data_IF_742404102545
#
_entry.id   IF_742404102545
#
_cell.length_a   1.000
_cell.length_b   1.000
_cell.length_c   1.000
_cell.angle_alpha   90.00
_cell.angle_beta   90.00
_cell.angle_gamma   90.00
#
_symmetry.space_group_name_H-M   'P 1'
#
loop_
_entity.id
_entity.type
_entity.pdbx_description
1 polymer ?
#
# COMPACT_ATOMS: atom_id res chain seq x y z
N UNK A 1 5.32 1.90 13.70
CA UNK A 1 5.55 2.93 13.18
C UNK A 1 5.19 3.32 11.65
N UNK A 2 4.04 3.91 11.24
CA UNK A 2 3.72 4.10 10.20
C UNK A 2 4.63 4.85 9.08
N UNK A 3 4.45 4.04 7.59
CA UNK A 3 4.49 4.48 6.65
C UNK A 3 3.82 5.33 5.12
N UNK A 4 4.54 5.87 4.15
CA UNK A 4 4.21 6.44 3.14
C UNK A 4 4.85 5.93 2.35
N UNK A 5 3.79 5.43 1.16
CA UNK A 5 4.37 5.56 -0.32
C UNK A 5 3.30 6.03 -1.34
N UNK A 6 3.84 6.33 -2.34
CA UNK A 6 3.64 7.08 -3.65
C UNK A 6 3.16 5.96 -4.38
N UNK A 7 2.48 6.04 -4.79
CA UNK A 7 1.33 5.42 -6.31
C UNK A 7 2.01 5.22 -7.52
N UNK A 8 2.71 5.17 -8.46
CA UNK A 8 3.56 5.41 -9.67
C UNK A 8 2.10 5.60 -10.94
N UNK A 9 2.23 6.43 -11.52
CA UNK A 9 0.85 7.33 -12.07
C UNK A 9 0.57 6.68 -13.16
N UNK A 10 1.49 5.76 -13.47
CA UNK A 10 0.88 4.20 -14.55
C UNK A 10 0.26 3.23 -13.57
N UNK A 11 0.31 3.19 -12.44
CA UNK A 11 -0.33 2.02 -11.65
C UNK A 11 -2.05 2.77 -11.10
N UNK A 12 -2.11 3.56 -11.39
CA UNK A 12 -3.51 4.57 -10.73
C UNK A 12 -4.96 3.59 -11.22
N UNK A 13 -4.55 2.89 -12.48
CA UNK A 13 -5.68 2.45 -12.96
C UNK A 13 -6.21 1.17 -12.23
N UNK A 14 -4.59 0.51 -11.87
CA UNK A 14 -5.07 -0.86 -11.14
C UNK A 14 -5.58 -0.63 -9.87
N UNK A 15 -5.04 0.35 -9.29
CA UNK A 15 -5.03 0.98 -7.80
C UNK A 15 -6.94 1.28 -7.82
N UNK A 16 -7.18 1.89 -8.76
CA UNK A 16 -8.93 2.03 -8.89
C UNK A 16 -9.58 1.00 -8.86
N UNK A 17 -9.09 0.00 -9.72
CA UNK A 17 -10.20 -1.29 -9.50
C UNK A 17 -9.97 -2.20 -8.57
N UNK A 18 -8.52 -2.04 -7.89
CA UNK A 18 -8.87 -2.92 -6.77
C UNK A 18 -9.06 -2.35 -5.81
N UNK A 19 -9.30 -1.21 -5.61
CA UNK A 19 -9.54 -0.34 -4.30
C UNK A 19 -11.24 -0.80 -4.23
N UNK A 20 -12.18 -0.40 -5.98
CA UNK A 20 -13.47 -0.95 -6.05
C UNK A 20 -13.81 -2.06 -5.33
N UNK A 21 -13.18 -3.33 -5.56
CA UNK A 21 -13.21 -4.50 -5.74
C UNK A 21 -13.26 -4.91 -3.87
N UNK A 22 -12.00 -3.80 -3.53
CA UNK A 22 -12.30 -4.46 -1.52
C UNK A 22 -13.16 -3.64 -1.42
N UNK A 23 -13.53 -2.58 -1.60
CA UNK A 23 -14.76 -1.97 -0.71
C UNK A 23 -16.13 -3.02 -1.35
N UNK A 24 -16.42 -3.47 -2.11
CA UNK A 24 -17.56 -4.19 -2.20
C UNK A 24 -17.27 -5.76 -1.87
N UNK A 25 -16.52 -6.39 -1.64
CA UNK A 25 -15.87 -7.76 -1.47
C UNK A 25 -15.24 -7.96 -0.04
N UNK A 26 -14.99 -6.64 1.17
CA UNK A 26 -14.09 -7.24 2.03
C UNK A 26 -12.64 -7.67 1.65
N UNK A 27 -11.91 -7.75 0.54
CA UNK A 27 -11.19 -8.38 0.23
C UNK A 27 -9.46 -7.69 0.94
N UNK A 28 -8.78 -8.55 1.19
CA UNK A 28 -7.38 -8.23 1.47
C UNK A 28 -6.41 -7.55 0.30
N UNK A 29 -5.95 -6.45 0.48
CA UNK A 29 -4.98 -5.64 -0.17
C UNK A 29 -3.61 -5.69 0.03
N UNK A 30 -2.70 -6.32 -0.95
CA UNK A 30 -1.08 -5.98 -0.87
C UNK A 30 -0.53 -5.37 -1.05
N UNK A 31 0.62 -4.77 -0.96
CA UNK A 31 1.61 -3.95 -1.55
C UNK A 31 3.11 -4.61 -1.28
N UNK A 32 3.91 -4.37 -2.89
CA UNK A 32 4.91 -4.82 -2.76
C UNK A 32 6.10 -3.86 -2.59
N UNK A 33 6.80 -3.88 -1.86
CA UNK A 33 8.22 -3.06 -1.65
C UNK A 33 9.64 -3.90 -2.35
N UNK A 34 10.26 -2.27 -2.85
CA UNK A 34 11.66 -3.08 -2.83
C UNK A 34 12.88 -3.26 -1.57
N UNK A 35 12.27 -3.06 -0.59
CA UNK A 35 12.87 -2.85 0.43
C UNK A 35 11.59 -3.42 2.50
N UNK A 36 12.30 -3.85 3.02
CA UNK A 36 11.70 -4.07 4.34
C UNK A 36 11.96 -2.91 5.21
N UNK A 37 10.74 -2.13 5.99
CA UNK A 37 10.58 -1.34 6.37
C UNK A 37 10.44 -1.61 7.83
N UNK A 38 12.00 -1.36 8.50
CA UNK A 38 12.59 -1.70 10.05
C UNK A 38 11.72 -1.41 10.41
N UNK A 39 10.64 -0.55 10.92
CA UNK A 39 9.54 -0.05 11.84
C UNK A 39 8.63 -0.54 11.60
N UNK A 40 8.40 -0.98 10.78
CA UNK A 40 6.94 -1.14 10.34
C UNK A 40 5.95 -2.40 11.29
N UNK A 41 4.97 -2.65 11.49
CA UNK A 41 4.74 -3.93 12.43
C UNK A 41 3.31 -4.07 11.85
N UNK A 42 2.84 -5.13 12.30
CA UNK A 42 1.19 -5.54 12.41
C UNK A 42 0.63 -4.13 13.24
N UNK A 43 -0.80 -3.80 12.98
CA UNK A 43 -1.59 -2.66 13.42
C UNK A 43 -0.94 -1.10 13.12
N UNK A 44 0.43 -1.36 12.58
CA UNK A 44 0.42 0.46 12.06
C UNK A 44 0.09 0.83 10.61
N UNK A 45 -0.22 2.14 10.00
CA UNK A 45 -1.20 2.13 8.53
C UNK A 45 0.18 2.53 7.49
N UNK A 46 -0.22 2.11 6.32
CA UNK A 46 0.30 2.67 5.29
C UNK A 46 -0.41 3.78 4.95
N UNK A 47 0.19 4.91 4.22
CA UNK A 47 -0.69 6.09 3.75
C UNK A 47 0.00 5.92 2.17
N UNK A 48 -1.30 5.98 1.26
CA UNK A 48 -0.87 6.20 -0.05
C UNK A 48 -1.30 7.47 -0.46
N UNK A 49 -0.19 8.00 -1.62
CA UNK A 49 0.06 9.37 -2.15
C UNK A 49 -0.25 9.02 -3.34
N UNK A 50 -1.01 9.78 -4.03
CA UNK A 50 -2.09 9.78 -5.25
C UNK A 50 -2.17 11.30 -5.74
N UNK A 51 -2.09 11.75 -6.70
CA UNK A 51 -2.13 13.21 -7.02
C UNK A 51 -1.35 13.92 -6.56
N UNK A 52 0.12 13.44 -5.71
CA UNK A 52 0.56 14.51 -4.79
C UNK A 52 -0.09 14.86 -3.01
N UNK A 53 -0.92 13.76 -3.08
CA UNK A 53 -1.92 13.96 -2.04
C UNK A 53 -1.59 13.01 -1.10
N UNK A 54 -1.94 12.73 -0.59
CA UNK A 54 -2.09 11.49 0.79
C UNK A 54 -4.04 11.40 0.98
N UNK A 55 -4.40 10.17 -0.35
CA UNK A 55 -5.44 10.66 -0.36
C UNK A 55 -6.28 9.10 0.35
N UNK A 56 -5.51 8.61 0.87
CA UNK A 56 -6.22 6.92 1.55
C UNK A 56 -5.21 6.29 2.61
N UNK A 57 -5.28 5.27 3.44
CA UNK A 57 -4.75 4.87 4.54
C UNK A 57 -5.08 3.54 4.13
N UNK A 58 -4.23 2.29 5.05
CA UNK A 58 -4.90 0.68 5.47
C UNK A 58 -3.84 0.34 6.23
N UNK A 59 -4.34 0.23 7.50
CA UNK A 59 -4.16 -0.83 8.41
C UNK A 59 -2.73 -2.11 7.75
N UNK A 60 -1.70 -2.04 8.64
CA UNK A 60 -1.13 -3.54 8.20
C UNK A 60 -1.45 -4.48 9.22
N UNK A 61 -1.37 -5.78 8.42
CA UNK A 61 -2.02 -6.98 9.02
C UNK A 61 -1.01 -8.21 9.08
N UNK A 62 -0.20 -8.48 8.41
CA UNK A 62 0.82 -9.02 8.01
C UNK A 62 2.08 -8.48 7.52
N UNK A 63 3.30 -9.02 7.25
CA UNK A 63 4.70 -8.12 6.83
C UNK A 63 5.43 -9.18 5.85
N UNK A 64 5.22 -9.94 4.90
CA UNK A 64 6.00 -11.11 4.75
C UNK A 64 7.35 -10.86 3.63
N UNK A 65 8.34 -11.54 4.31
CA UNK A 65 9.97 -11.10 4.05
C UNK A 65 10.50 -12.03 2.70
N UNK A 66 10.99 -11.71 1.47
CA UNK A 66 11.27 -12.49 0.63
C UNK A 66 10.11 -13.41 -0.27
N UNK A 67 9.02 -12.85 -0.22
CA UNK A 67 7.75 -13.83 -0.64
C UNK A 67 7.33 -13.67 -1.57
N UNK A 68 6.77 -14.29 -2.88
CA UNK A 68 5.93 -14.36 -3.92
C UNK A 68 4.25 -14.26 -3.11
N UNK A 69 3.34 -13.05 -3.73
CA UNK A 69 2.57 -13.27 -3.43
C UNK A 69 1.40 -13.27 -5.10
N UNK A 70 0.54 -14.19 -5.57
CA UNK A 70 -0.18 -14.05 -6.80
C UNK A 70 -1.33 -13.00 -6.58
N UNK A 71 -1.69 -12.00 -7.61
CA UNK A 71 -3.15 -11.31 -7.08
C UNK A 71 -3.96 -12.13 -8.03
N UNK A 72 -4.83 -12.72 -6.97
CA UNK A 72 -5.96 -13.40 -7.77
C UNK A 72 -6.70 -12.21 -9.11
N UNK A 73 -6.99 -11.15 -8.67
CA UNK A 73 -7.75 -9.83 -9.45
C UNK A 73 -7.39 -10.38 -10.76
N UNK A 74 -5.71 -9.95 -11.05
CA UNK A 74 -4.85 -9.93 -12.74
C UNK A 74 -4.30 -10.98 -12.64
N UNK A 75 -4.46 -12.37 -11.84
CA UNK A 75 -3.36 -13.20 -12.42
C UNK A 75 -2.13 -12.97 -12.45
N UNK A 76 -1.72 -11.95 -12.00
CA UNK A 76 -0.17 -11.17 -11.85
C UNK A 76 0.75 -12.02 -10.20
N UNK A 77 1.48 -12.73 -10.69
CA UNK A 77 2.72 -13.13 -9.50
C UNK A 77 3.53 -11.95 -9.27
N UNK A 78 3.23 -11.25 -7.84
CA UNK A 78 4.06 -10.26 -7.47
C UNK A 78 5.55 -10.76 -6.66
N UNK A 79 6.61 -10.55 -7.13
CA UNK A 79 7.63 -10.92 -6.14
C UNK A 79 8.33 -9.61 -5.82
N UNK A 80 8.90 -9.74 -4.78
CA UNK A 80 9.48 -8.73 -3.74
C UNK A 80 10.16 -8.86 -2.19
N UNK A 81 10.84 -8.33 -2.17
CA UNK A 81 11.38 -8.29 -0.71
C UNK A 81 10.38 -8.22 0.27
N UNK A 82 9.77 -7.26 0.36
CA UNK A 82 8.76 -7.35 1.35
C UNK A 82 7.71 -6.94 0.84
N UNK A 83 6.21 -7.86 0.93
CA UNK A 83 5.21 -8.04 0.82
C UNK A 83 4.54 -7.58 2.18
N UNK A 84 3.81 -6.65 2.17
CA UNK A 84 2.73 -5.89 3.40
C UNK A 84 1.43 -6.36 3.02
N UNK A 85 0.29 -7.43 3.95
CA UNK A 85 -1.03 -7.46 3.81
C UNK A 85 -1.98 -6.64 4.56
N UNK A 86 -3.00 -5.88 4.06
CA UNK A 86 -3.32 -4.90 4.15
C UNK A 86 -4.97 -5.05 4.62
N UNK A 87 -6.07 -4.38 5.41
CA UNK A 87 -7.43 -3.97 5.78
C UNK A 87 -7.61 -2.82 5.94
N UNK A 88 -8.94 -2.88 6.32
CA UNK A 88 -9.12 -1.48 6.52
C UNK A 88 -9.35 -0.24 6.28
N UNK A 89 -9.13 -0.06 4.43
CA UNK A 89 -9.10 1.14 4.02
C UNK A 89 -9.92 2.30 4.04
N UNK A 90 -9.16 3.41 4.59
CA UNK A 90 -10.02 4.85 4.93
C UNK A 90 -9.20 5.99 3.92
N UNK A 91 -10.32 6.67 3.82
CA UNK A 91 -9.84 8.16 2.89
C UNK A 91 -9.26 9.03 3.65
N UNK A 92 -8.45 9.45 3.08
CA UNK A 92 -8.14 10.68 3.80
C UNK A 92 -7.51 12.03 3.34
N UNK A 93 -7.63 13.16 3.35
CA UNK A 93 -7.11 14.19 3.16
C UNK A 93 -6.51 15.14 4.21
N UNK A 94 -5.33 14.50 3.81
CA UNK A 94 -3.73 15.19 5.19
C UNK A 94 -3.13 16.07 4.46
N UNK A 95 -2.95 15.82 3.58
CA UNK A 95 -1.08 16.57 2.82
C UNK A 95 -1.10 16.35 1.62
N UNK A 96 0.13 17.33 1.03
CA UNK A 96 0.41 17.23 -0.62
C UNK A 96 2.31 17.10 -0.14
N UNK A 97 2.03 15.45 -0.42
CA UNK A 97 3.47 15.15 -0.52
C UNK A 97 3.76 15.24 -1.96
N UNK A 98 5.16 15.42 -2.22
CA UNK A 98 5.70 15.23 -3.29
C UNK A 98 6.13 13.63 -3.70
N UNK A 99 6.03 13.48 -5.17
CA UNK A 99 6.06 11.98 -5.28
C UNK A 99 7.79 11.64 -4.67
N UNK A 100 7.74 10.63 -4.78
CA UNK A 100 8.95 9.76 -4.05
C UNK A 100 8.85 7.78 -4.64
N UNK A 101 10.42 7.11 -5.14
CA UNK A 101 9.78 5.99 -5.19
C UNK A 101 10.74 5.35 -3.76
N UNK A 102 9.19 4.20 -3.58
CA UNK A 102 9.16 3.66 -2.05
C UNK A 102 8.54 4.29 -1.21
N UNK A 103 9.22 3.90 0.11
CA UNK A 103 8.43 4.52 1.12
C UNK A 103 9.27 5.26 2.08
N UNK A 104 8.72 6.13 3.06
CA UNK A 104 9.09 7.17 4.06
C UNK A 104 8.30 6.47 5.39
N UNK A 105 9.02 6.86 6.63
CA UNK A 105 8.53 6.55 7.56
C UNK A 105 7.27 7.96 8.08
N UNK A 106 6.58 7.92 8.31
CA UNK A 106 5.49 8.90 8.57
C UNK A 106 6.32 10.10 9.86
N UNK A 107 6.27 11.23 9.19
CA UNK A 107 6.98 12.76 9.41
C UNK A 107 6.21 13.73 10.33
N UNK A 108 4.83 13.90 9.84
CA UNK A 108 3.84 14.42 10.35
C UNK A 108 2.96 14.24 11.91
#
# INVERSE_FOLDING_TARGET
>A
MDIVVTIPKSEYHNDELESVHMKEEGLLQFWTLSKVPKRLAAGDRIYFVKNQQVESSMRVIDIKTDSSMQCETTGRTWSGKCQIVMDDLREEELLNVRGFQGFRYRWW
#
